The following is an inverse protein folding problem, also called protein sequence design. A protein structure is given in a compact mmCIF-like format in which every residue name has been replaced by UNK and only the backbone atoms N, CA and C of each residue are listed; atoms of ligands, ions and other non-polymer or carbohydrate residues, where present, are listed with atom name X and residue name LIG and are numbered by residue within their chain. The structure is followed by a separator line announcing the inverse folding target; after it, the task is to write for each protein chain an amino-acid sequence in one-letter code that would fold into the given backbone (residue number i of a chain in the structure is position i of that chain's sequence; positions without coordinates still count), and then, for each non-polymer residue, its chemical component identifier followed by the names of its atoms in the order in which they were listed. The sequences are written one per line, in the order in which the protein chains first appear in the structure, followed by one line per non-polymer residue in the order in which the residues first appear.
data_IF_850226682976
#
_entry.id   IF_850226682976
#
_cell.length_a   1.000
_cell.length_b   1.000
_cell.length_c   1.000
_cell.angle_alpha   90.00
_cell.angle_beta   90.00
_cell.angle_gamma   90.00
#
_symmetry.space_group_name_H-M   'P 1'
#
loop_
_entity.id
_entity.type
_entity.pdbx_description
1 polymer ?
#
# COMPACT_ATOMS: atom_id res chain seq x y z
N UNK A 1 7.86 -6.38 -11.05
CA UNK A 1 8.24 -6.98 -12.21
C UNK A 1 8.64 -8.06 -12.18
N UNK A 2 8.27 -9.16 -13.49
CA UNK A 2 8.16 -10.75 -13.13
C UNK A 2 9.78 -10.55 -13.30
N UNK A 3 10.02 -11.76 -12.90
CA UNK A 3 11.49 -12.52 -13.04
C UNK A 3 11.30 -12.73 -14.29
N UNK A 4 10.56 -13.41 -15.46
CA UNK A 4 10.87 -13.26 -16.33
C UNK A 4 11.36 -12.02 -16.93
N UNK A 5 10.90 -11.09 -17.01
CA UNK A 5 11.39 -9.59 -17.29
C UNK A 5 12.83 -9.34 -17.65
N UNK A 6 13.38 -9.85 -16.10
CA UNK A 6 14.56 -9.59 -15.52
C UNK A 6 15.48 -10.70 -16.30
N UNK A 7 15.15 -11.84 -16.37
CA UNK A 7 16.11 -12.94 -17.31
C UNK A 7 16.39 -12.46 -18.73
N UNK A 8 15.10 -12.17 -18.99
CA UNK A 8 15.85 -11.64 -20.70
C UNK A 8 16.76 -10.55 -20.79
N UNK A 9 17.44 -9.91 -19.36
CA UNK A 9 18.49 -8.94 -19.82
C UNK A 9 20.04 -9.64 -20.28
N UNK A 10 20.13 -9.22 -21.39
CA UNK A 10 21.36 -9.66 -21.89
C UNK A 10 22.85 -8.64 -22.29
N UNK A 11 22.86 -8.87 -21.15
CA UNK A 11 24.59 -7.74 -20.80
C UNK A 11 25.66 -8.57 -21.82
N UNK A 12 25.81 -7.40 -22.99
CA UNK A 12 27.17 -7.52 -24.20
C UNK A 12 28.29 -6.11 -23.62
N UNK A 13 29.20 -6.37 -23.12
CA UNK A 13 30.26 -5.47 -23.27
C UNK A 13 31.21 -5.55 -24.43
N UNK A 14 31.29 -4.25 -24.48
CA UNK A 14 33.04 -4.10 -25.19
C UNK A 14 33.81 -5.37 -24.68
N UNK A 15 35.07 -5.96 -25.53
CA UNK A 15 36.19 -6.54 -24.84
C UNK A 15 37.11 -5.63 -25.51
N UNK A 16 37.91 -4.49 -25.35
CA UNK A 16 38.98 -3.90 -26.06
C UNK A 16 40.06 -4.90 -26.12
N UNK A 17 40.57 -4.60 -27.50
CA UNK A 17 41.98 -5.27 -27.95
C UNK A 17 43.01 -4.20 -29.06
N UNK A 18 43.95 -4.56 -28.93
CA UNK A 18 44.88 -4.02 -30.08
C UNK A 18 44.44 -3.70 -31.53
N UNK A 19 43.79 -2.66 -31.72
CA UNK A 19 43.53 -2.57 -33.32
C UNK A 19 42.15 -2.41 -32.99
N UNK A 20 41.44 -2.37 -32.33
CA UNK A 20 39.72 -2.00 -32.32
C UNK A 20 39.61 -0.91 -32.49
N UNK A 21 39.00 -0.79 -33.67
CA UNK A 21 38.02 0.93 -34.09
C UNK A 21 36.91 0.95 -33.36
N UNK A 22 37.18 2.41 -33.05
CA UNK A 22 36.47 2.97 -32.12
C UNK A 22 35.32 4.24 -33.25
N UNK A 23 34.36 3.66 -33.47
CA UNK A 23 33.30 3.99 -34.36
C UNK A 23 32.03 4.09 -33.64
N UNK A 24 31.17 5.11 -33.99
CA UNK A 24 30.01 5.52 -33.41
C UNK A 24 29.19 3.97 -32.87
N UNK A 25 29.15 2.95 -33.68
CA UNK A 25 28.70 1.44 -33.37
C UNK A 25 29.04 1.12 -32.16
N UNK A 26 30.17 1.20 -31.76
CA UNK A 26 31.55 0.79 -30.64
C UNK A 26 30.92 1.86 -29.56
N UNK A 27 30.93 3.01 -29.93
CA UNK A 27 30.65 4.26 -28.66
C UNK A 27 28.95 3.83 -28.05
N UNK A 28 28.23 3.13 -29.51
CA UNK A 28 26.78 3.05 -28.42
C UNK A 28 26.76 1.79 -27.95
N UNK A 29 27.65 0.48 -28.43
CA UNK A 29 27.10 -0.34 -27.72
C UNK A 29 27.96 -0.22 -26.16
N UNK A 30 29.07 0.24 -26.37
CA UNK A 30 29.38 0.63 -24.78
C UNK A 30 28.56 1.27 -23.75
N UNK A 31 27.66 2.59 -24.66
CA UNK A 31 26.63 3.28 -23.63
C UNK A 31 25.37 2.26 -23.76
N UNK A 32 24.94 1.61 -24.48
CA UNK A 32 24.21 0.79 -24.37
C UNK A 32 24.47 -0.23 -23.06
N UNK A 33 25.39 -0.81 -22.87
CA UNK A 33 25.97 -1.39 -22.12
C UNK A 33 25.91 -1.07 -20.43
N UNK A 34 26.36 0.22 -20.44
CA UNK A 34 26.26 0.85 -18.92
C UNK A 34 24.72 1.36 -19.00
N UNK A 35 24.00 1.34 -19.86
CA UNK A 35 22.36 1.75 -19.49
C UNK A 35 21.60 0.70 -19.35
N UNK A 36 21.96 -0.60 -19.73
CA UNK A 36 21.20 -1.97 -19.76
C UNK A 36 21.23 -1.88 -18.07
N UNK A 37 22.82 -1.84 -17.83
CA UNK A 37 23.26 -2.16 -16.41
C UNK A 37 22.45 -1.48 -15.46
N UNK A 38 22.12 -0.48 -15.64
CA UNK A 38 21.70 0.43 -14.44
C UNK A 38 20.21 0.08 -14.88
N UNK A 39 19.53 0.00 -15.73
CA UNK A 39 17.68 -0.67 -16.09
C UNK A 39 17.66 -1.40 -15.03
N UNK A 40 18.69 -3.03 -15.20
CA UNK A 40 18.34 -3.60 -14.64
C UNK A 40 18.81 -3.67 -12.87
N UNK A 41 20.09 -2.48 -12.92
CA UNK A 41 19.86 -2.35 -10.87
C UNK A 41 18.59 -1.81 -10.24
N UNK A 42 18.46 -1.16 -10.99
CA UNK A 42 16.97 -0.33 -11.07
C UNK A 42 15.72 -1.18 -10.46
N UNK A 43 15.71 -1.89 -11.50
CA UNK A 43 14.67 -2.98 -11.96
C UNK A 43 14.36 -4.29 -10.99
N UNK A 44 15.79 -4.68 -10.47
CA UNK A 44 16.13 -5.57 -9.94
C UNK A 44 16.34 -5.61 -8.23
N UNK A 45 16.84 -4.26 -7.86
CA UNK A 45 16.84 -3.97 -6.44
C UNK A 45 16.40 -2.99 -5.59
N UNK A 46 15.26 -2.65 -6.72
CA UNK A 46 14.51 -0.90 -6.63
C UNK A 46 13.20 -1.12 -7.28
N UNK A 47 12.17 -0.68 -7.00
CA UNK A 47 11.04 -0.30 -7.01
C UNK A 47 10.97 0.96 -7.95
N UNK A 48 9.62 0.32 -9.51
CA UNK A 48 9.43 1.50 -10.11
C UNK A 48 8.01 2.14 -9.52
N UNK A 49 8.20 3.82 -9.73
CA UNK A 49 7.45 4.25 -9.77
C UNK A 49 7.81 6.26 -9.15
N UNK A 50 7.07 7.11 -8.68
CA UNK A 50 7.64 8.32 -8.26
C UNK A 50 8.15 7.65 -6.67
N UNK A 51 9.65 8.38 -6.65
CA UNK A 51 10.59 8.73 -5.94
C UNK A 51 9.93 9.77 -5.12
N UNK A 52 9.98 10.84 -5.56
CA UNK A 52 9.59 12.40 -4.65
C UNK A 52 9.38 13.40 -5.48
N UNK A 53 8.21 14.16 -5.28
CA UNK A 53 7.47 15.57 -6.18
C UNK A 53 6.94 14.82 -7.36
N UNK A 54 6.96 15.59 -8.27
CA UNK A 54 5.69 14.98 -9.06
C UNK A 54 4.12 15.37 -8.82
N UNK A 55 4.47 16.28 -7.89
CA UNK A 55 2.48 16.65 -7.24
C UNK A 55 1.89 17.40 -8.06
N UNK A 56 0.57 17.07 -8.47
CA UNK A 56 -0.32 17.84 -9.52
C UNK A 56 -1.61 18.76 -8.70
N UNK A 57 -1.51 19.93 -9.00
CA UNK A 57 -1.82 20.95 -8.64
C UNK A 57 -3.42 21.74 -9.26
N UNK A 58 -4.03 21.56 -9.06
CA UNK A 58 -4.86 22.91 -9.91
C UNK A 58 -4.29 24.59 -9.57
N UNK A 59 -4.71 24.61 -10.75
CA UNK A 59 -3.69 26.08 -11.21
C UNK A 59 -4.42 27.01 -10.43
N UNK A 60 -3.27 28.66 -10.62
CA UNK A 60 -3.97 29.88 -9.39
C UNK A 60 -3.75 30.35 -10.71
N UNK A 61 -5.02 31.49 -10.88
CA UNK A 61 -6.37 31.35 -10.62
C UNK A 61 -6.69 29.91 -11.35
N UNK A 62 -7.67 29.04 -10.23
CA UNK A 62 -8.65 27.97 -10.79
C UNK A 62 -8.79 28.21 -12.38
N UNK A 63 -8.41 26.96 -13.36
CA UNK A 63 -9.09 26.52 -14.97
C UNK A 63 -8.96 25.59 -15.09
N UNK A 64 -8.95 25.62 -16.68
CA UNK A 64 -8.78 23.78 -17.21
C UNK A 64 -7.36 23.83 -17.23
N UNK A 65 -6.24 23.83 -16.64
CA UNK A 65 -5.45 23.28 -16.46
C UNK A 65 -4.65 23.03 -14.99
N UNK A 66 -3.45 22.31 -14.92
CA UNK A 66 -3.28 21.71 -13.96
C UNK A 66 -1.72 21.61 -13.91
N UNK A 67 -1.02 22.21 -12.56
CA UNK A 67 0.37 22.50 -12.75
C UNK A 67 0.59 21.48 -11.61
N UNK A 68 1.81 21.08 -12.91
CA UNK A 68 2.63 19.41 -12.18
C UNK A 68 4.34 20.31 -11.40
N UNK A 69 4.29 20.05 -10.52
CA UNK A 69 5.60 20.42 -9.74
C UNK A 69 7.26 19.09 -9.98
N UNK A 70 8.21 20.04 -9.45
CA UNK A 70 9.35 19.12 -10.02
C UNK A 70 9.58 17.83 -9.08
N UNK A 71 10.20 16.93 -9.48
CA UNK A 71 10.34 15.71 -9.11
C UNK A 71 11.16 14.67 -9.58
N UNK A 72 11.11 13.29 -9.39
CA UNK A 72 11.56 12.20 -9.51
C UNK A 72 11.00 11.11 -9.51
N UNK A 73 11.12 10.27 -10.68
CA UNK A 73 10.34 8.60 -10.97
C UNK A 73 10.97 7.73 -11.86
N UNK A 74 10.73 6.90 -11.27
CA UNK A 74 11.31 5.44 -12.42
C UNK A 74 9.96 4.68 -12.99
N UNK A 75 9.84 4.78 -14.30
CA UNK A 75 9.29 3.63 -15.11
C UNK A 75 9.01 2.20 -14.98
N UNK A 76 8.22 1.88 -15.40
CA UNK A 76 8.27 0.54 -15.38
C UNK A 76 9.13 -0.79 -16.36
N UNK A 77 9.96 0.06 -16.71
CA UNK A 77 11.25 -0.41 -17.82
C UNK A 77 12.42 -0.02 -17.49
N UNK A 78 12.78 0.89 -16.04
CA UNK A 78 13.61 1.15 -15.07
C UNK A 78 14.48 2.54 -15.78
N UNK A 79 13.46 3.54 -16.69
CA UNK A 79 13.72 4.78 -17.09
C UNK A 79 14.04 5.69 -16.36
N UNK A 80 14.63 6.75 -15.99
CA UNK A 80 14.75 7.59 -15.10
C UNK A 80 14.25 8.77 -15.64
N UNK A 81 12.74 9.36 -14.82
CA UNK A 81 12.29 10.34 -15.77
C UNK A 81 12.61 11.48 -14.16
N UNK A 82 13.21 12.97 -14.84
CA UNK A 82 13.14 13.91 -14.28
C UNK A 82 12.45 15.06 -14.45
N UNK A 83 11.85 15.93 -13.39
CA UNK A 83 11.06 17.23 -13.86
C UNK A 83 12.35 18.28 -13.08
N UNK A 84 12.53 18.74 -13.55
CA UNK A 84 13.16 20.27 -13.05
C UNK A 84 12.66 21.38 -12.88
N UNK A 85 11.18 21.51 -13.31
CA UNK A 85 11.15 23.00 -13.14
C UNK A 85 9.30 22.63 -13.32
N UNK A 86 8.57 23.70 -12.48
CA UNK A 86 7.12 23.36 -12.76
C UNK A 86 6.78 23.81 -13.96
N UNK A 87 5.94 22.57 -14.28
CA UNK A 87 4.76 22.23 -15.59
C UNK A 87 3.60 22.47 -15.49
N UNK A 88 3.39 23.81 -16.47
CA UNK A 88 1.50 23.81 -16.25
C UNK A 88 0.81 23.31 -18.03
N UNK A 89 -0.16 22.36 -17.84
CA UNK A 89 -0.11 21.63 -18.32
C UNK A 89 -2.07 22.19 -18.65
N UNK A 90 -2.30 22.43 -19.64
CA UNK A 90 -4.00 22.26 -20.30
C UNK A 90 -4.32 21.22 -20.63
N UNK A 91 -5.61 20.95 -19.94
CA UNK A 91 -6.22 20.23 -20.97
C UNK A 91 -6.70 20.37 -21.86
N UNK A 92 -6.90 19.12 -23.08
CA UNK A 92 -7.68 19.21 -24.24
C UNK A 92 -8.77 18.85 -24.54
N UNK A 93 -8.83 17.81 -23.74
CA UNK A 93 -10.24 16.81 -23.68
C UNK A 93 -11.38 17.60 -23.58
N UNK A 94 -12.57 17.52 -24.13
CA UNK A 94 -13.99 18.37 -24.18
C UNK A 94 -14.93 16.92 -23.77
N UNK A 95 -14.38 15.71 -23.97
CA UNK A 95 -15.32 14.65 -23.65
C UNK A 95 -15.79 14.60 -22.37
N UNK A 96 -16.85 13.77 -21.98
CA UNK A 96 -16.71 13.42 -20.25
C UNK A 96 -16.41 12.00 -19.85
N UNK A 97 -15.64 11.86 -18.73
CA UNK A 97 -14.99 10.86 -18.34
C UNK A 97 -13.83 10.73 -17.99
N UNK A 98 -13.48 9.76 -17.14
CA UNK A 98 -11.62 9.70 -16.59
C UNK A 98 -11.00 9.78 -17.69
N UNK A 99 -10.37 11.19 -17.16
CA UNK A 99 -9.19 11.62 -17.56
C UNK A 99 -7.57 11.21 -16.93
N UNK A 100 -6.61 10.15 -17.59
CA UNK A 100 -5.68 9.86 -16.75
C UNK A 100 -4.36 10.47 -17.84
N UNK A 101 -3.82 11.36 -16.67
CA UNK A 101 -2.74 12.36 -16.74
C UNK A 101 -1.43 11.49 -16.75
N UNK A 102 -0.59 11.26 -17.11
CA UNK A 102 0.48 9.99 -17.71
C UNK A 102 1.88 11.34 -18.00
N UNK A 103 3.12 10.73 -17.24
CA UNK A 103 4.58 10.77 -17.90
C UNK A 103 4.79 10.11 -18.50
N UNK A 104 5.71 10.25 -19.24
CA UNK A 104 6.64 9.04 -19.68
C UNK A 104 8.14 9.29 -20.48
N UNK A 105 9.07 8.65 -20.27
CA UNK A 105 10.23 8.83 -20.61
C UNK A 105 10.34 9.44 -22.20
N UNK A 106 11.10 9.88 -22.75
CA UNK A 106 11.37 10.53 -24.18
C UNK A 106 13.03 10.36 -24.19
N UNK A 107 13.73 9.76 -25.33
CA UNK A 107 14.86 10.50 -25.99
C UNK A 107 14.64 11.32 -27.22
N UNK A 108 15.33 12.80 -27.02
CA UNK A 108 14.88 14.02 -28.10
C UNK A 108 16.71 14.14 -28.81
N UNK A 109 16.64 13.71 -29.96
CA UNK A 109 17.80 14.30 -30.24
C UNK A 109 17.70 15.29 -30.11
N UNK A 110 19.26 16.05 -29.57
CA UNK A 110 19.63 17.94 -28.98
C UNK A 110 20.86 18.11 -29.74
N UNK A 111 21.56 19.40 -29.48
CA UNK A 111 22.45 19.94 -29.47
C UNK A 111 22.58 20.52 -31.31
N UNK A 112 24.07 21.08 -31.38
CA UNK A 112 24.35 21.40 -32.90
C UNK A 112 23.73 20.46 -33.86
N UNK A 113 24.06 20.39 -35.09
CA UNK A 113 24.09 19.48 -36.02
C UNK A 113 25.23 19.45 -37.06
N UNK A 114 25.92 18.37 -36.87
CA UNK A 114 27.47 18.41 -37.52
C UNK A 114 27.14 17.52 -38.38
N UNK A 115 27.55 17.96 -39.84
CA UNK A 115 27.79 19.09 -40.28
C UNK A 115 26.12 20.35 -40.24
N UNK A 116 25.92 21.55 -39.72
CA UNK A 116 24.96 22.33 -39.03
C UNK A 116 24.01 22.06 -40.43
N UNK A 117 23.86 21.83 -41.17
CA UNK A 117 22.76 22.32 -42.66
C UNK A 117 22.37 21.26 -43.29
N UNK A 118 23.22 19.63 -42.81
CA UNK A 118 22.87 18.58 -43.44
C UNK A 118 22.83 16.93 -42.26
N UNK A 119 23.29 17.92 -41.37
CA UNK A 119 24.11 16.99 -40.23
C UNK A 119 23.37 15.87 -39.69
N UNK A 120 24.16 15.54 -38.42
CA UNK A 120 23.21 14.76 -37.75
C UNK A 120 23.16 15.04 -36.29
N UNK A 121 22.50 15.60 -35.44
CA UNK A 121 22.12 15.64 -34.11
C UNK A 121 23.15 15.40 -33.26
N UNK A 122 24.54 15.81 -32.47
CA UNK A 122 25.72 15.28 -31.68
C UNK A 122 25.04 14.91 -30.31
N UNK A 123 23.52 15.43 -29.75
CA UNK A 123 23.49 14.40 -28.17
C UNK A 123 21.62 14.15 -28.13
N UNK A 124 21.87 13.39 -27.59
CA UNK A 124 20.48 13.70 -27.10
C UNK A 124 20.12 13.69 -25.82
N UNK A 125 19.00 14.15 -25.64
CA UNK A 125 18.41 14.59 -24.43
C UNK A 125 17.49 13.48 -24.18
N UNK A 126 18.22 13.29 -22.82
CA UNK A 126 16.55 12.45 -22.11
C UNK A 126 15.58 13.04 -21.57
N UNK A 127 14.43 13.20 -21.57
CA UNK A 127 13.61 14.04 -22.01
C UNK A 127 12.08 13.43 -21.33
N UNK A 128 11.13 14.25 -21.00
CA UNK A 128 10.60 13.45 -20.66
C UNK A 128 8.76 14.20 -21.24
N UNK A 129 7.79 13.48 -21.28
CA UNK A 129 6.19 13.92 -22.18
C UNK A 129 5.18 13.93 -21.14
N UNK A 130 4.40 14.53 -21.14
CA UNK A 130 3.46 15.05 -19.84
C UNK A 130 2.01 15.20 -20.92
N UNK A 131 1.01 14.01 -21.01
CA UNK A 131 -0.55 13.93 -21.89
C UNK A 131 -1.18 13.41 -21.11
N UNK A 132 -2.66 13.92 -21.30
CA UNK A 132 -3.70 13.32 -20.98
C UNK A 132 -4.19 12.13 -22.18
N UNK A 133 -4.95 11.15 -21.47
CA UNK A 133 -5.56 9.64 -21.92
C UNK A 133 -6.80 9.46 -21.85
N UNK A 134 -7.24 8.96 -22.49
CA UNK A 134 -8.89 8.53 -22.19
C UNK A 134 -8.71 7.38 -21.52
N UNK A 135 -7.29 6.71 -22.06
CA UNK A 135 -7.12 4.81 -21.56
C UNK A 135 -5.71 4.86 -21.40
N UNK A 136 -5.19 4.12 -19.90
CA UNK A 136 -3.54 3.95 -19.78
C UNK A 136 -3.46 3.64 -21.27
N UNK A 137 -2.01 4.32 -21.37
CA UNK A 137 -1.10 3.43 -22.62
C UNK A 137 -1.00 1.82 -22.35
N UNK A 138 -0.22 1.63 -23.61
CA UNK A 138 0.40 0.03 -23.01
C UNK A 138 1.83 0.01 -22.84
N UNK A 139 2.48 1.58 -23.23
CA UNK A 139 3.81 1.77 -23.32
C UNK A 139 3.98 2.27 -21.85
N UNK A 140 5.53 2.09 -21.67
CA UNK A 140 6.06 2.61 -20.14
C UNK A 140 5.60 3.92 -19.73
N UNK A 141 4.93 3.83 -18.85
CA UNK A 141 4.18 5.22 -18.04
C UNK A 141 3.97 5.69 -16.63
N UNK A 142 4.08 6.14 -16.41
CA UNK A 142 3.74 6.87 -15.14
C UNK A 142 2.44 7.89 -14.43
N UNK A 143 1.62 7.12 -13.38
CA UNK A 143 0.18 7.97 -13.59
C UNK A 143 0.37 9.20 -12.66
N UNK A 144 0.35 10.51 -13.16
CA UNK A 144 0.37 11.99 -12.33
C UNK A 144 -0.82 12.02 -11.20
N UNK A 145 -2.01 12.06 -12.60
CA UNK A 145 -3.31 12.14 -11.36
C UNK A 145 -4.07 11.50 -12.50
N UNK A 146 -5.68 11.76 -11.95
CA UNK A 146 -7.03 10.80 -12.67
C UNK A 146 -7.60 12.34 -12.53
N UNK A 147 -8.59 12.64 -13.45
CA UNK A 147 -9.61 13.77 -13.52
C UNK A 147 -10.99 12.98 -13.47
N UNK A 148 -11.89 12.70 -13.05
CA UNK A 148 -13.37 12.48 -13.47
C UNK A 148 -14.12 13.78 -14.09
N UNK A 149 -13.39 14.04 -15.67
CA UNK A 149 -13.75 15.19 -16.49
C UNK A 149 -15.16 14.91 -16.62
N UNK A 150 -15.68 16.67 -16.63
CA UNK A 150 -17.37 16.94 -16.99
C UNK A 150 -17.22 18.32 -17.56
N UNK A 151 -17.38 18.48 -18.62
CA UNK A 151 -17.26 19.86 -19.47
C UNK A 151 -18.19 20.67 -19.37
N UNK A 152 -19.02 20.53 -18.51
CA UNK A 152 -19.88 22.14 -18.10
C UNK A 152 -19.17 22.22 -16.80
N UNK A 153 -17.78 22.23 -15.90
CA UNK A 153 -17.78 22.51 -15.10
C UNK A 153 -16.52 23.38 -15.76
N UNK A 154 -16.11 24.39 -15.74
CA UNK A 154 -14.80 25.23 -16.45
C UNK A 154 -13.36 25.29 -15.87
N UNK A 155 -13.75 24.57 -14.95
CA UNK A 155 -12.18 24.60 -13.74
C UNK A 155 -12.21 23.77 -13.42
N UNK A 156 -10.95 22.89 -13.36
CA UNK A 156 -10.09 22.25 -12.18
C UNK A 156 -9.96 22.41 -10.64
N UNK A 157 -10.03 21.80 -9.84
CA UNK A 157 -9.96 22.10 -8.67
C UNK A 157 -8.69 20.67 -7.83
N UNK A 158 -8.28 21.40 -7.01
CA UNK A 158 -7.63 20.13 -5.88
C UNK A 158 -8.72 19.88 -5.26
N UNK A 159 -8.91 18.26 -4.94
CA UNK A 159 -9.74 17.96 -4.34
C UNK A 159 -10.18 18.21 -2.82
N UNK A 160 -11.22 18.37 -1.95
CA UNK A 160 -11.29 18.79 -0.85
C UNK A 160 -11.76 17.44 -0.02
N UNK A 161 -12.06 16.10 -0.79
CA UNK A 161 -11.72 15.13 0.59
C UNK A 161 -11.10 14.29 -0.53
N UNK A 162 -9.87 13.60 -0.38
CA UNK A 162 -9.05 13.21 -1.51
C UNK A 162 -9.52 11.67 -1.75
N UNK A 163 -10.06 10.98 -0.11
CA UNK A 163 -10.99 9.70 -0.51
C UNK A 163 -12.39 9.81 -1.13
N UNK A 164 -12.78 10.90 -1.40
CA UNK A 164 -13.75 10.93 -2.61
C UNK A 164 -13.56 12.28 -2.95
N UNK A 165 -12.71 12.48 -4.60
CA UNK A 165 -13.15 13.76 -4.98
C UNK A 165 -14.04 13.50 -5.77
N UNK A 166 -14.53 14.55 -5.70
CA UNK A 166 -16.19 15.43 -7.07
C UNK A 166 -15.50 15.42 -8.62
N UNK A 167 -16.16 15.97 -9.56
CA UNK A 167 -16.07 15.98 -10.53
C UNK A 167 -15.18 17.15 -11.29
N UNK A 168 -14.22 17.02 -11.90
CA UNK A 168 -13.24 18.30 -12.21
C UNK A 168 -12.12 18.35 -10.66
N UNK A 169 -12.03 17.44 -9.93
CA UNK A 169 -11.05 17.47 -8.81
C UNK A 169 -9.86 16.48 -9.41
N UNK A 170 -8.78 16.90 -9.07
CA UNK A 170 -7.95 16.05 -9.15
C UNK A 170 -7.50 14.54 -8.13
N UNK A 171 -7.77 13.52 -8.50
CA UNK A 171 -7.61 12.32 -7.97
C UNK A 171 -6.26 11.74 -7.80
N UNK A 172 -5.27 11.80 -6.63
CA UNK A 172 -3.99 11.82 -6.41
C UNK A 172 -3.78 9.92 -6.06
N UNK A 173 -4.82 9.48 -5.45
CA UNK A 173 -4.80 8.16 -4.83
C UNK A 173 -4.22 7.08 -5.86
N UNK A 174 -4.33 7.19 -6.89
CA UNK A 174 -4.25 5.60 -8.17
C UNK A 174 -2.44 6.29 -8.55
N UNK A 175 -1.34 6.97 -7.90
CA UNK A 175 -0.02 7.49 -8.15
C UNK A 175 0.71 6.18 -6.95
N UNK A 176 1.84 5.65 -7.89
CA UNK A 176 2.45 4.62 -7.19
C UNK A 176 3.88 5.56 -6.47
N UNK A 177 3.58 5.81 -5.32
CA UNK A 177 4.80 6.33 -4.97
C UNK A 177 5.37 5.83 -4.05
N UNK A 178 6.84 5.93 -4.07
CA UNK A 178 7.97 4.79 -3.44
C UNK A 178 7.69 5.65 -2.12
N UNK A 179 7.37 4.35 -1.21
CA UNK A 179 7.39 5.14 0.22
C UNK A 179 9.26 4.93 0.08
N UNK A 180 10.05 6.25 0.48
CA UNK A 180 11.46 6.47 0.63
C UNK A 180 11.53 6.40 2.01
N UNK A 181 11.26 4.86 2.98
CA UNK A 181 12.51 4.48 4.59
C UNK A 181 13.55 5.27 3.62
N UNK A 182 14.42 5.73 3.28
CA UNK A 182 15.47 6.02 2.85
C UNK A 182 16.03 7.52 2.73
N UNK A 183 15.42 8.10 3.21
CA UNK A 183 15.46 9.88 3.16
C UNK A 183 16.22 10.32 4.71
N UNK A 184 15.81 9.38 5.41
CA UNK A 184 16.33 9.40 7.11
C UNK A 184 17.97 8.81 6.96
N UNK A 185 18.36 9.54 7.24
CA UNK A 185 20.30 9.79 7.06
C UNK A 185 20.70 8.74 7.90
N UNK A 186 20.04 7.83 8.18
CA UNK A 186 20.99 7.18 9.63
C UNK A 186 20.11 5.23 9.70
N UNK A 187 19.83 5.18 8.62
CA UNK A 187 19.34 3.46 8.32
C UNK A 187 20.59 3.02 7.19
N UNK A 188 21.20 1.90 7.50
CA UNK A 188 21.75 1.16 6.76
C UNK A 188 21.30 -0.12 5.57
N UNK A 189 21.18 0.06 3.92
CA UNK A 189 21.01 -0.17 3.20
C UNK A 189 20.62 -2.07 3.49
N UNK A 190 19.23 -2.00 3.57
CA UNK A 190 18.80 -3.24 3.50
C UNK A 190 17.93 -3.67 2.26
N UNK A 191 18.65 -4.68 1.53
CA UNK A 191 18.43 -5.36 0.59
C UNK A 191 16.98 -5.30 0.37
N UNK A 192 15.98 -4.68 -0.67
CA UNK A 192 14.29 -4.83 -0.67
C UNK A 192 14.44 -5.44 -2.24
N UNK A 193 14.23 -6.87 -1.92
CA UNK A 193 13.61 -7.91 -2.85
C UNK A 193 12.37 -7.29 -2.81
N UNK A 194 12.26 -7.03 -4.14
CA UNK A 194 10.52 -6.87 -4.53
C UNK A 194 9.79 -8.26 -5.01
N UNK A 195 9.41 -8.22 -4.10
CA UNK A 195 8.51 -9.98 -3.93
C UNK A 195 7.33 -9.08 -4.46
N UNK A 196 5.88 -9.72 -5.46
CA UNK A 196 4.83 -9.64 -5.83
C UNK A 196 3.93 -8.70 -4.36
N UNK A 197 3.80 -7.73 -4.02
CA UNK A 197 3.53 -7.00 -2.85
C UNK A 197 1.28 -7.97 -3.52
N UNK A 198 1.30 -8.88 -1.88
CA UNK A 198 -0.07 -9.08 -2.13
C UNK A 198 -0.83 -8.09 -1.28
N UNK A 199 -1.68 -8.10 -1.91
CA UNK A 199 -2.85 -6.66 -1.51
C UNK A 199 -3.87 -7.40 -0.41
N UNK A 200 -4.60 -7.16 0.49
CA UNK A 200 -4.97 -7.49 1.68
C UNK A 200 -6.21 -6.70 2.46
N UNK A 201 -7.34 -6.28 2.20
CA UNK A 201 -8.10 -5.51 2.58
C UNK A 201 -8.60 -5.83 4.04
N UNK A 202 -8.47 -4.85 4.88
CA UNK A 202 -9.30 -5.33 6.52
C UNK A 202 -10.00 -4.04 6.29
N UNK A 203 -11.22 -4.77 7.33
CA UNK A 203 -12.38 -4.02 7.90
C UNK A 203 -12.58 -3.96 9.10
N UNK A 204 -12.85 -2.83 9.66
CA UNK A 204 -12.57 -2.74 11.15
C UNK A 204 -14.72 -2.31 11.53
N UNK A 205 -15.42 -3.16 12.06
CA UNK A 205 -16.52 -3.07 12.88
C UNK A 205 -16.63 -2.90 14.35
N UNK A 206 -17.41 -2.04 14.80
CA UNK A 206 -17.82 -1.74 15.59
C UNK A 206 -18.90 -2.48 16.61
N UNK A 207 -19.10 -3.46 17.36
CA UNK A 207 -20.22 -4.25 17.74
C UNK A 207 -20.53 -3.16 19.06
N UNK A 208 -22.10 -3.66 19.18
CA UNK A 208 -23.10 -3.05 20.67
C UNK A 208 -22.99 -1.59 20.72
N UNK A 209 -22.71 -0.85 21.91
CA UNK A 209 -22.64 0.51 22.09
C UNK A 209 -21.52 1.37 21.99
N UNK A 210 -20.10 0.61 21.82
CA UNK A 210 -19.01 0.92 21.28
C UNK A 210 -19.14 2.56 20.81
N UNK A 211 -18.11 3.19 21.27
CA UNK A 211 -17.54 4.17 20.05
C UNK A 211 -17.24 3.77 18.55
N UNK A 212 -17.36 4.66 17.97
CA UNK A 212 -16.79 4.17 16.18
C UNK A 212 -15.44 4.49 16.25
N UNK A 213 -15.07 4.67 17.01
CA UNK A 213 -13.28 5.05 17.29
C UNK A 213 -12.55 4.26 18.13
N UNK A 214 -13.39 3.50 18.87
CA UNK A 214 -12.58 2.66 19.61
C UNK A 214 -11.89 1.70 18.51
N UNK A 215 -10.58 1.53 19.05
CA UNK A 215 -9.49 0.96 18.56
C UNK A 215 -8.74 1.49 17.36
N UNK A 216 -9.39 2.63 16.44
CA UNK A 216 -9.28 3.53 14.77
C UNK A 216 -7.65 3.19 15.11
N UNK A 217 -7.48 4.78 15.67
CA UNK A 217 -5.96 5.00 15.95
C UNK A 217 -4.83 3.88 16.36
N UNK A 218 -5.44 2.73 17.20
CA UNK A 218 -4.40 1.84 17.35
C UNK A 218 -3.85 0.63 16.02
N UNK A 219 -5.42 0.48 15.15
CA UNK A 219 -5.43 -0.35 13.87
C UNK A 219 -4.66 0.61 12.31
N UNK A 220 -4.49 1.62 12.64
CA UNK A 220 -3.71 2.53 11.78
C UNK A 220 -2.54 2.86 12.03
N UNK A 221 -1.78 2.38 13.36
CA UNK A 221 -0.77 2.38 14.12
C UNK A 221 -0.26 0.60 13.39
N UNK A 222 -1.39 -0.42 13.46
CA UNK A 222 -0.77 -1.51 12.91
C UNK A 222 -0.61 -1.84 11.44
N UNK A 223 -1.88 -1.20 10.42
CA UNK A 223 -1.68 -1.01 9.32
C UNK A 223 -0.76 -0.34 8.95
N UNK A 224 -0.11 1.11 9.48
CA UNK A 224 0.77 1.36 8.83
C UNK A 224 2.47 0.71 9.49
N UNK A 225 2.59 -0.23 10.40
CA UNK A 225 3.42 -0.65 10.94
C UNK A 225 3.58 -2.30 9.63
N UNK A 226 2.58 -3.02 9.35
CA UNK A 226 2.43 -4.12 8.49
C UNK A 226 2.88 -3.54 6.77
N UNK A 227 2.32 -2.62 6.38
CA UNK A 227 2.64 -1.66 5.48
C UNK A 227 4.52 -1.18 4.68
N UNK A 228 4.99 -1.13 6.16
CA UNK A 228 6.01 -0.73 5.96
C UNK A 228 7.24 -2.20 5.56
N UNK A 229 6.80 -3.42 5.76
CA UNK A 229 7.89 -4.56 5.78
C UNK A 229 7.49 -4.94 4.38
N UNK A 230 7.24 -4.59 3.36
CA UNK A 230 7.55 -4.91 2.10
C UNK A 230 7.08 -5.86 1.15
N UNK A 231 6.06 -6.75 2.01
CA UNK A 231 5.61 -8.15 1.39
C UNK A 231 4.00 -8.30 1.34
N UNK A 232 3.40 -7.57 2.07
CA UNK A 232 2.03 -7.52 2.12
C UNK A 232 1.70 -5.63 1.78
N UNK A 233 0.55 -5.33 1.01
CA UNK A 233 -0.26 -3.94 1.32
C UNK A 233 -1.42 -4.01 1.74
N UNK A 234 -1.40 -3.41 2.91
CA UNK A 234 -2.44 -3.95 4.15
C UNK A 234 -3.88 -2.23 3.61
N UNK A 235 -4.98 -2.40 3.09
CA UNK A 235 -5.70 -1.55 3.02
C UNK A 235 -7.07 -1.45 4.09
N UNK A 236 -6.90 -0.44 4.58
CA UNK A 236 -8.34 -0.53 5.99
C UNK A 236 -9.54 0.30 5.43
N UNK A 237 -10.49 -0.46 5.58
CA UNK A 237 -11.63 0.08 5.88
C UNK A 237 -12.30 0.25 7.08
N UNK A 238 -12.65 1.30 8.06
CA UNK A 238 -13.31 1.40 8.89
C UNK A 238 -14.70 1.79 9.37
N UNK A 239 -14.91 1.49 10.35
CA UNK A 239 -16.73 1.66 10.58
C UNK A 239 -17.33 0.62 9.65
N UNK A 240 -17.26 -0.25 9.06
CA UNK A 240 -17.95 -0.86 8.07
C UNK A 240 -19.09 -1.50 8.46
N UNK A 241 -20.18 -2.03 8.12
CA UNK A 241 -21.77 -2.61 8.35
C UNK A 241 -21.67 -3.90 7.87
N UNK A 242 -21.69 -4.59 8.62
CA UNK A 242 -21.60 -6.50 8.36
C UNK A 242 -23.05 -6.97 7.74
N UNK A 243 -22.46 -6.44 6.40
CA UNK A 243 -23.61 -7.01 5.25
C UNK A 243 -22.93 -7.46 4.82
N UNK A 244 -24.00 -8.61 3.45
CA UNK A 244 -23.20 -9.14 2.57
C UNK A 244 -22.08 -9.06 1.53
N UNK A 245 -21.51 -7.61 1.51
CA UNK A 245 -20.04 -6.84 1.01
C UNK A 245 -18.80 -7.60 1.56
N UNK A 246 -19.03 -7.64 2.73
CA UNK A 246 -17.85 -7.80 3.58
C UNK A 246 -16.74 -9.37 3.56
N UNK A 247 -17.50 -10.07 2.20
CA UNK A 247 -16.86 -10.86 1.67
C UNK A 247 -15.68 -10.55 0.55
N UNK A 248 -15.57 -9.11 0.53
CA UNK A 248 -14.11 -8.12 -0.52
C UNK A 248 -13.23 -8.46 0.63
N UNK A 249 -13.20 -8.67 1.98
CA UNK A 249 -12.65 -8.24 3.01
C UNK A 249 -11.37 -9.97 3.02
N UNK A 250 -10.58 -9.25 3.56
CA UNK A 250 -9.95 -11.14 4.11
C UNK A 250 -9.66 -10.75 5.41
N UNK A 251 -9.67 -9.81 5.88
CA UNK A 251 -10.02 -9.97 7.07
C UNK A 251 -10.32 -8.56 8.28
N UNK A 252 -11.49 -9.44 8.61
CA UNK A 252 -12.35 -8.62 9.91
C UNK A 252 -11.92 -8.13 11.16
N UNK A 253 -12.37 -7.14 11.64
CA UNK A 253 -11.67 -7.13 13.25
C UNK A 253 -12.85 -6.04 13.62
N UNK A 254 -13.62 -6.54 14.78
CA UNK A 254 -14.19 -6.43 15.39
C UNK A 254 -14.21 -5.99 16.61
N UNK A 255 -14.45 -4.74 17.46
CA UNK A 255 -14.29 -4.07 18.19
C UNK A 255 -15.53 -4.17 19.00
N UNK A 256 -15.57 -3.95 20.47
CA UNK A 256 -16.52 -3.64 21.83
C UNK A 256 -16.15 -3.06 23.00
N UNK A 257 -16.81 -2.81 23.72
CA UNK A 257 -16.30 -2.59 25.37
C UNK A 257 -17.34 -3.25 26.06
N UNK A 258 -18.17 -4.24 25.63
CA UNK A 258 -19.39 -5.09 26.13
C UNK A 258 -19.98 -5.95 25.40
N UNK A 259 -21.42 -6.69 25.79
CA UNK A 259 -21.85 -7.45 25.46
C UNK A 259 -22.63 -6.70 23.82
N UNK A 260 -22.62 -7.60 23.28
CA UNK A 260 -23.46 -7.26 21.83
C UNK A 260 -24.34 -8.58 21.51
N UNK A 261 -25.46 -8.49 20.24
CA UNK A 261 -26.16 -9.43 19.54
C UNK A 261 -26.25 -8.79 18.34
N UNK A 262 -25.91 -9.74 17.81
CA UNK A 262 -25.73 -9.53 15.86
C UNK A 262 -27.27 -10.06 15.62
N UNK A 263 -28.07 -9.35 14.50
CA UNK A 263 -29.05 -10.26 13.66
C UNK A 263 -29.05 -11.58 12.95
N UNK A 264 -29.72 -12.08 12.20
CA UNK A 264 -29.76 -13.20 11.68
C UNK A 264 -29.10 -12.80 10.21
N UNK A 265 -29.21 -11.64 9.86
CA UNK A 265 -28.48 -11.64 8.21
C UNK A 265 -27.51 -11.15 8.58
N UNK A 266 -26.61 -10.38 9.78
CA UNK A 266 -25.43 -9.99 10.05
C UNK A 266 -24.43 -11.55 10.05
N UNK A 267 -25.50 -12.67 10.66
CA UNK A 267 -24.57 -13.98 11.24
C UNK A 267 -24.90 -14.41 9.80
N UNK A 268 -25.80 -14.59 9.05
CA UNK A 268 -24.85 -15.12 7.92
C UNK A 268 -24.45 -14.51 7.12
N UNK A 269 -24.36 -13.61 6.81
CA UNK A 269 -22.86 -12.94 6.35
C UNK A 269 -21.83 -13.06 6.94
N UNK A 270 -21.38 -13.37 7.95
CA UNK A 270 -20.26 -13.41 8.62
C UNK A 270 -19.46 -15.33 8.26
N UNK A 271 -20.99 -16.08 8.62
CA UNK A 271 -20.93 -17.74 8.17
C UNK A 271 -20.13 -17.60 6.56
N UNK A 272 -20.88 -16.96 5.64
CA UNK A 272 -20.35 -16.67 4.21
C UNK A 272 -18.67 -16.37 4.26
N UNK A 273 -18.55 -15.38 5.07
CA UNK A 273 -17.30 -14.88 4.96
C UNK A 273 -16.12 -16.19 5.61
N UNK A 274 -16.51 -16.21 6.33
CA UNK A 274 -15.63 -18.03 7.13
C UNK A 274 -15.07 -18.78 6.13
N UNK A 275 -16.63 -19.30 5.18
CA UNK A 275 -16.43 -20.22 4.15
C UNK A 275 -15.66 -19.49 2.94
N UNK A 276 -15.61 -18.02 2.76
CA UNK A 276 -14.63 -17.97 1.69
C UNK A 276 -13.17 -17.92 2.09
N UNK A 277 -12.64 -18.13 3.37
CA UNK A 277 -11.05 -18.15 4.06
C UNK A 277 -11.16 -16.75 4.37
N UNK A 278 -11.83 -16.53 5.04
CA UNK A 278 -11.65 -14.83 5.77
C UNK A 278 -11.56 -15.03 7.47
N UNK A 279 -10.85 -14.06 7.40
CA UNK A 279 -10.33 -14.08 8.97
C UNK A 279 -11.16 -12.90 9.71
N UNK A 280 -11.61 -13.62 10.92
CA UNK A 280 -12.30 -12.73 11.98
C UNK A 280 -11.82 -12.52 13.28
N UNK A 281 -11.15 -11.36 13.70
CA UNK A 281 -10.42 -11.06 15.02
C UNK A 281 -11.26 -10.50 16.04
N UNK A 282 -11.97 -10.65 17.25
CA UNK A 282 -12.43 -9.82 18.14
C UNK A 282 -11.70 -9.10 19.47
N UNK A 283 -11.41 -8.16 19.75
CA UNK A 283 -10.41 -7.69 20.70
C UNK A 283 -11.31 -7.02 21.50
N UNK A 284 -11.48 -6.76 22.77
CA UNK A 284 -12.35 -6.16 23.42
C UNK A 284 -12.03 -5.25 24.48
N UNK A 285 -12.27 -4.07 24.37
CA UNK A 285 -11.68 -2.67 25.14
C UNK A 285 -12.31 -2.58 26.90
N UNK A 286 -10.79 -2.54 26.99
CA UNK A 286 -11.25 -2.15 28.93
C UNK A 286 -11.91 -0.47 29.28
N UNK A 287 -11.83 0.31 28.28
CA UNK A 287 -12.06 1.54 28.79
C UNK A 287 -10.84 2.39 29.28
N UNK A 288 -10.62 1.26 30.68
CA UNK A 288 -9.79 1.96 31.79
C UNK A 288 -9.15 0.72 32.15
N UNK A 289 -7.58 0.93 32.30
CA UNK A 289 -6.91 -0.27 33.08
C UNK A 289 -7.37 -0.76 34.56
N UNK A 290 -7.49 -2.23 34.31
CA UNK A 290 -7.88 -2.66 35.34
C UNK A 290 -9.53 -3.25 35.76
N UNK A 291 -10.41 -2.29 35.03
CA UNK A 291 -11.91 -2.26 34.90
C UNK A 291 -11.86 -2.95 33.56
N UNK A 292 -11.43 -4.41 33.29
CA UNK A 292 -11.53 -5.35 32.34
C UNK A 292 -13.16 -5.62 32.81
N UNK A 293 -14.16 -5.30 33.06
CA UNK A 293 -15.72 -6.12 32.84
C UNK A 293 -15.88 -6.04 31.41
N UNK A 294 -15.76 -4.62 30.61
CA UNK A 294 -16.14 -4.56 29.42
C UNK A 294 -15.22 -5.45 28.17
N UNK A 295 -13.89 -5.58 28.53
CA UNK A 295 -13.63 -6.91 27.46
C UNK A 295 -13.73 -8.36 27.73
N UNK A 296 -14.14 -8.65 29.20
CA UNK A 296 -14.28 -9.83 29.12
C UNK A 296 -16.02 -9.64 28.74
N UNK A 297 -17.19 -9.02 29.45
CA UNK A 297 -18.44 -8.66 28.75
C UNK A 297 -18.26 -8.96 27.12
N UNK A 298 -17.47 -8.39 26.40
CA UNK A 298 -17.25 -8.80 24.67
C UNK A 298 -16.50 -9.97 24.78
N UNK A 299 -15.35 -10.56 25.19
CA UNK A 299 -15.19 -11.54 24.84
C UNK A 299 -15.90 -12.74 25.26
N UNK A 300 -16.85 -12.61 25.96
CA UNK A 300 -18.30 -13.52 26.55
C UNK A 300 -19.01 -13.79 25.52
N UNK A 301 -19.83 -12.66 24.50
CA UNK A 301 -20.69 -12.60 23.54
C UNK A 301 -19.81 -13.12 22.45
N UNK A 302 -18.67 -12.70 22.27
CA UNK A 302 -17.82 -13.07 21.00
C UNK A 302 -17.46 -15.06 20.86
N UNK A 303 -17.43 -15.60 21.94
CA UNK A 303 -17.61 -16.57 22.25
C UNK A 303 -18.58 -17.59 22.02
N UNK A 304 -19.88 -16.61 22.32
CA UNK A 304 -21.36 -16.99 22.30
C UNK A 304 -21.29 -17.16 20.21
N UNK A 305 -20.89 -16.41 19.95
CA UNK A 305 -21.30 -15.31 18.43
C UNK A 305 -20.55 -16.84 17.87
N UNK A 306 -18.95 -17.15 18.34
CA UNK A 306 -18.44 -18.04 17.54
C UNK A 306 -19.54 -19.56 17.76
N UNK A 307 -19.73 -19.83 18.65
CA UNK A 307 -20.05 -21.48 19.32
C UNK A 307 -21.93 -21.34 18.14
N UNK A 308 -22.33 -20.11 18.27
CA UNK A 308 -23.13 -19.94 16.82
C UNK A 308 -22.96 -20.18 15.41
N UNK A 309 -21.59 -19.90 15.28
CA UNK A 309 -20.75 -19.67 13.54
C UNK A 309 -20.32 -21.25 13.47
N UNK A 310 -20.80 -21.98 14.62
CA UNK A 310 -19.95 -23.45 14.48
C UNK A 310 -18.77 -23.47 15.04
N UNK A 311 -18.33 -22.34 15.21
CA UNK A 311 -16.64 -22.51 15.59
C UNK A 311 -15.98 -22.95 17.27
N UNK A 312 -15.43 -23.19 18.22
CA UNK A 312 -15.19 -23.62 18.72
C UNK A 312 -13.27 -23.11 19.05
N UNK A 313 -13.92 -21.72 20.22
CA UNK A 313 -12.42 -21.39 20.55
C UNK A 313 -11.94 -22.06 21.74
N UNK A 314 -10.74 -22.08 20.98
CA UNK A 314 -9.67 -22.73 22.59
C UNK A 314 -7.98 -21.88 22.70
N UNK A 315 -7.85 -22.49 23.65
CA UNK A 315 -6.31 -21.32 23.93
C UNK A 315 -5.56 -21.64 23.20
N UNK A 316 -4.52 -20.39 22.06
CA UNK A 316 -3.74 -21.02 21.16
C UNK A 316 -2.40 -21.33 21.79
N UNK A 317 -2.04 -22.29 22.13
CA UNK A 317 -1.07 -22.93 22.17
C UNK A 317 0.56 -22.72 21.60
N UNK A 318 1.52 -23.00 22.66
CA UNK A 318 2.81 -23.06 21.13
C UNK A 318 2.94 -23.90 20.20
N UNK A 319 3.15 -23.30 19.10
CA UNK A 319 3.47 -24.25 17.93
C UNK A 319 2.28 -23.58 16.70
N UNK A 320 1.32 -23.01 17.51
CA UNK A 320 0.33 -22.52 16.77
C UNK A 320 0.57 -22.22 15.55
N UNK A 321 0.10 -21.76 14.24
CA UNK A 321 0.34 -21.14 12.74
C UNK A 321 0.68 -19.66 13.08
N UNK A 322 -0.87 -18.80 13.93
CA UNK A 322 -0.58 -17.79 14.84
C UNK A 322 0.91 -16.76 15.80
N UNK A 323 1.48 -17.93 15.99
CA UNK A 323 2.70 -17.21 16.79
C UNK A 323 4.16 -17.48 15.72
N UNK A 324 3.80 -17.96 14.66
CA UNK A 324 4.82 -17.87 13.72
C UNK A 324 4.78 -17.88 12.39
N UNK A 325 3.24 -16.66 12.06
CA UNK A 325 2.96 -16.27 10.15
C UNK A 325 3.83 -15.56 10.18
N UNK A 326 4.51 -14.75 10.93
CA UNK A 326 5.26 -13.51 10.66
C UNK A 326 6.26 -13.66 11.09
N UNK A 327 6.56 -13.33 12.82
CA UNK A 327 7.28 -13.37 13.77
C UNK A 327 7.22 -14.34 14.67
N UNK A 328 8.46 -15.31 14.79
CA UNK A 328 8.28 -16.08 15.98
C UNK A 328 8.10 -15.50 17.63
N UNK A 329 7.04 -16.14 18.10
CA UNK A 329 6.87 -16.16 19.68
C UNK A 329 6.48 -17.42 20.35
N UNK A 330 7.08 -17.88 21.14
CA UNK A 330 7.24 -18.78 21.96
C UNK A 330 6.28 -19.20 22.84
N UNK A 331 5.21 -18.14 23.18
CA UNK A 331 4.23 -18.05 23.80
C UNK A 331 3.26 -17.02 23.05
N UNK A 332 1.98 -16.51 23.53
CA UNK A 332 1.24 -15.52 23.16
C UNK A 332 1.86 -14.02 24.04
N UNK A 333 2.06 -12.95 23.40
CA UNK A 333 2.29 -12.03 24.18
C UNK A 333 1.59 -11.19 24.47
N UNK A 334 1.93 -10.64 25.74
CA UNK A 334 1.03 -9.86 26.40
C UNK A 334 0.37 -8.36 25.66
N UNK A 335 -1.15 -8.25 25.97
CA UNK A 335 -1.22 -6.41 25.54
C UNK A 335 -1.38 -5.42 26.28
N UNK A 336 -2.17 -4.72 26.06
CA UNK A 336 -2.47 -3.91 27.35
C UNK A 336 -3.64 -4.61 28.88
N UNK A 337 -3.77 -6.00 28.27
CA UNK A 337 -4.22 -6.75 29.59
C UNK A 337 -3.13 -8.14 29.14
N UNK A 338 -3.08 -9.08 30.49
CA UNK A 338 -2.42 -9.93 30.19
C UNK A 338 -2.93 -11.11 29.00
N UNK A 339 -1.64 -11.70 28.72
CA UNK A 339 -1.49 -12.50 27.53
C UNK A 339 -2.62 -13.76 27.06
N UNK A 340 -3.80 -13.67 26.63
CA UNK A 340 -4.88 -14.51 26.67
C UNK A 340 -5.44 -14.35 24.96
N UNK A 341 -4.99 -15.08 24.02
CA UNK A 341 -5.66 -15.30 22.52
C UNK A 341 -5.95 -17.17 22.24
N UNK A 342 -7.83 -16.69 21.89
CA UNK A 342 -8.00 -17.74 21.32
C UNK A 342 -8.26 -18.17 20.40
N UNK A 343 -8.00 -19.25 19.54
CA UNK A 343 -8.59 -19.40 17.98
C UNK A 343 -9.78 -20.67 17.99
N UNK A 344 -10.49 -20.65 16.86
CA UNK A 344 -10.89 -21.64 16.52
C UNK A 344 -11.82 -21.30 15.27
N UNK A 345 -11.82 -22.33 13.80
CA UNK A 345 -12.52 -21.71 12.74
C UNK A 345 -12.47 -20.45 12.02
N UNK A 346 -11.26 -19.71 11.80
CA UNK A 346 -10.89 -18.70 11.68
C UNK A 346 -11.11 -17.62 12.45
N UNK A 347 -11.70 -17.83 13.67
CA UNK A 347 -12.19 -16.79 14.45
C UNK A 347 -11.42 -16.52 15.15
N UNK A 348 -10.68 -15.90 15.75
CA UNK A 348 -9.42 -15.49 16.65
C UNK A 348 -10.16 -14.48 18.24
N UNK A 349 -10.30 -14.55 19.16
CA UNK A 349 -10.37 -13.71 20.55
C UNK A 349 -9.26 -13.22 20.75
N UNK A 350 -9.13 -11.87 21.04
CA UNK A 350 -8.29 -11.64 22.03
C UNK A 350 -8.78 -11.05 23.29
N UNK A 351 -8.16 -11.64 24.28
CA UNK A 351 -8.52 -11.13 25.81
C UNK A 351 -7.35 -10.41 26.71
N UNK A 352 -6.49 -9.34 25.56
CA UNK A 352 -5.51 -8.71 26.06
C UNK A 352 -5.68 -7.80 25.50
N UNK A 353 -6.27 -7.39 25.04
CA UNK A 353 -6.92 -5.18 24.46
C UNK A 353 -5.34 -4.83 23.70
N UNK A 354 -5.23 -5.59 22.64
CA UNK A 354 -3.87 -5.57 21.82
C UNK A 354 -4.82 -4.23 20.90
N UNK A 355 -5.78 -3.71 20.55
CA UNK A 355 -6.23 -2.45 20.18
C UNK A 355 -5.65 -0.96 20.74
N UNK A 356 -5.59 -1.40 22.33
CA UNK A 356 -5.45 -0.12 23.07
C UNK A 356 -3.25 -0.34 23.47
N UNK A 357 -2.98 -1.97 23.09
CA UNK A 357 -1.48 -1.61 22.79
C UNK A 357 -0.94 -1.44 21.60
N UNK A 358 -1.21 -1.17 20.63
CA UNK A 358 -1.15 -0.61 19.67
C UNK A 358 -1.34 0.53 19.02
N UNK A 359 -2.31 1.45 19.86
CA UNK A 359 -2.33 2.91 20.82
C UNK A 359 -1.07 3.32 21.19
N UNK A 360 -0.42 2.77 22.10
CA UNK A 360 0.35 2.97 23.45
C UNK A 360 0.13 2.70 24.48
N UNK A 361 -1.41 1.71 24.41
CA UNK A 361 -1.57 1.87 26.35
C UNK A 361 -2.75 2.63 26.43
N UNK A 362 -3.31 2.64 27.51
CA UNK A 362 -4.70 3.47 28.01
C UNK A 362 -3.97 5.10 28.10
N UNK A 363 -4.81 6.44 28.11
CA UNK A 363 -4.38 7.25 28.38
C UNK A 363 -3.26 7.81 29.57
N UNK A 364 -3.92 7.17 31.11
CA UNK A 364 -3.11 7.54 32.02
C UNK A 364 -2.62 6.77 32.27
N UNK A 365 -1.93 5.48 31.68
CA UNK A 365 -1.24 4.61 31.82
C UNK A 365 -0.76 3.82 30.05
N UNK A 366 0.47 4.57 29.60
CA UNK A 366 1.17 4.56 28.94
C UNK A 366 2.14 2.97 29.18
N UNK A 367 2.07 2.00 27.83
CA UNK A 367 2.24 0.63 28.24
C UNK A 367 4.28 1.14 27.35
N UNK A 368 5.03 0.15 28.22
CA UNK A 368 6.44 0.33 28.19
C UNK A 368 6.55 -0.52 26.45
N UNK A 369 7.35 -0.03 25.85
CA UNK A 369 7.84 -0.10 24.19
C UNK A 369 8.16 -1.39 23.99
N UNK A 370 8.39 -1.88 24.48
CA UNK A 370 8.33 -3.99 24.25
C UNK A 370 7.30 -4.45 24.61
N UNK A 371 6.24 -4.08 25.26
CA UNK A 371 4.62 -4.56 24.86
C UNK A 371 4.20 -3.90 23.86
N UNK A 372 4.26 -2.38 23.67
CA UNK A 372 3.99 -2.22 22.35
C UNK A 372 4.44 -2.86 21.28
N UNK A 373 5.87 -3.08 21.04
CA UNK A 373 6.32 -3.90 19.89
C UNK A 373 5.78 -5.47 19.74
N UNK A 374 5.77 -5.79 21.07
CA UNK A 374 5.26 -7.49 21.02
C UNK A 374 4.08 -7.76 19.79
N UNK A 375 3.12 -6.21 20.79
CA UNK A 375 1.78 -6.72 20.36
C UNK A 375 1.36 -6.24 18.99
N UNK A 376 2.37 -5.18 18.30
CA UNK A 376 2.35 -5.18 17.18
C UNK A 376 2.36 -5.67 16.15
N UNK A 377 3.89 -6.59 16.81
CA UNK A 377 4.45 -7.88 15.84
C UNK A 377 3.08 -9.10 16.01
N UNK A 378 2.46 -9.69 17.13
CA UNK A 378 1.81 -10.23 16.83
C UNK A 378 0.29 -9.75 16.14
N UNK A 379 -0.59 -8.67 16.03
CA UNK A 379 -0.90 -8.00 15.06
C UNK A 379 -0.81 -7.97 13.27
N UNK A 380 0.58 -8.04 13.56
CA UNK A 380 1.37 -8.37 12.32
C UNK A 380 1.14 -9.60 11.61
N UNK A 381 1.16 -10.83 12.58
CA UNK A 381 1.06 -12.17 12.57
C UNK A 381 -0.34 -12.65 12.41
N UNK A 382 -1.13 -11.75 12.87
CA UNK A 382 -2.98 -12.16 12.65
C UNK A 382 -3.80 -11.90 11.49
N UNK A 383 -2.57 -10.64 10.69
CA UNK A 383 -3.02 -10.23 9.61
C UNK A 383 -2.28 -11.25 8.51
N UNK A 384 -0.73 -11.58 8.77
CA UNK A 384 -0.08 -12.50 7.85
C UNK A 384 -1.26 -13.87 7.73
N UNK A 385 -1.57 -14.27 9.13
CA UNK A 385 -2.25 -15.94 9.09
C UNK A 385 -3.37 -15.54 8.40
N UNK A 386 -4.11 -14.52 8.52
CA UNK A 386 -5.65 -13.81 7.49
C UNK A 386 -5.02 -13.90 5.84
N UNK A 387 -3.99 -13.72 5.61
CA UNK A 387 -3.56 -13.74 4.17
C UNK A 387 -3.51 -15.06 3.84
N UNK A 388 -2.74 -15.91 4.46
CA UNK A 388 -2.60 -17.35 4.50
C UNK A 388 -4.05 -18.27 4.23
N UNK A 389 -4.55 -18.04 4.86
CA UNK A 389 -6.14 -18.17 4.98
C UNK A 389 -6.76 -18.48 3.77
N UNK A 390 -6.69 -17.37 3.57
CA UNK A 390 -7.77 -16.20 2.12
C UNK A 390 -6.91 -16.55 0.72
N UNK A 391 -5.33 -16.75 0.58
CA UNK A 391 -4.91 -17.60 -0.47
C UNK A 391 -5.10 -19.16 -0.62
N UNK A 392 -5.06 -19.83 0.58
CA UNK A 392 -5.30 -21.66 0.47
C UNK A 392 -3.73 -22.41 0.30
N UNK A 393 -2.89 -21.19 0.97
CA UNK A 393 -1.63 -21.37 0.89
C UNK A 393 -0.81 -22.06 2.52
N UNK A 394 -1.86 -22.52 3.30
CA UNK A 394 -2.00 -23.02 4.82
C UNK A 394 -1.49 -24.48 4.91
#
# INVERSE_FOLDING_TARGET
MALEDIIEFQLKRINPFQGLIIDADTWQDAHNYHRAQQRLHLLAFHSTGIIQGLEVTASSPPDLSVVIHPGIAVDSEGNIIIVPQKQRYQLQTRQKGIIYLVIQFREIPSGPYQPAEAGQPTRILEAYRIQEREKLPAEPHLELARIDFDSTLEVIKDAESPSKPAKNEIILSFRKQLTSAALDKTTTPAVVVSHSQETLTVAHAVLGEASKDLHCAGLRNLVREVNRQNNLVVNLEENVTLDENIDRFSFIYLTGNGRFELAAEQQAALVSFLKSGGLIFGDGCSEEAGEARGAKEFGLAFNQLASKLNCKLEVVQRGHSLLSALYLFSEVPQGAEPAMLLEGGQMVCSGSDYGCAWHGGYQDKPLPRDIIRNSLEMGANITAYAHKLKSGTG
#
